data_IF_201249948223
#
_entry.id   IF_201249948223
#
_cell.length_a   1.000
_cell.length_b   1.000
_cell.length_c   1.000
_cell.angle_alpha   90.00
_cell.angle_beta   90.00
_cell.angle_gamma   90.00
#
_symmetry.space_group_name_H-M   'P 1'
#
loop_
_entity.id
_entity.type
_entity.pdbx_description
1 polymer ?
#
# COMPACT_ATOMS: atom_id res chain seq x y z
N UNK A 1 14.18 -15.54 16.98
CA UNK A 1 14.10 -14.93 17.81
C UNK A 1 12.83 -13.54 17.87
N UNK A 2 11.77 -13.60 18.65
CA UNK A 2 10.27 -13.13 18.85
C UNK A 2 9.59 -14.43 18.19
N UNK A 3 9.93 -15.03 17.28
CA UNK A 3 9.01 -16.50 17.08
C UNK A 3 9.15 -17.71 18.09
N UNK A 4 10.61 -18.06 18.34
CA UNK A 4 10.93 -18.97 19.37
C UNK A 4 9.82 -18.26 20.99
N UNK A 5 9.83 -16.85 21.32
CA UNK A 5 9.37 -16.71 22.27
C UNK A 5 7.59 -16.81 22.27
N UNK A 6 7.25 -16.74 21.30
CA UNK A 6 5.70 -17.02 21.02
C UNK A 6 5.61 -18.37 21.09
N UNK A 7 6.47 -19.13 20.22
CA UNK A 7 6.51 -21.12 20.49
C UNK A 7 6.48 -21.35 22.19
N UNK A 8 7.68 -20.68 22.72
CA UNK A 8 7.65 -20.70 23.70
C UNK A 8 6.85 -20.56 24.73
N UNK A 9 6.15 -19.38 24.79
CA UNK A 9 5.66 -18.58 26.38
C UNK A 9 3.63 -19.35 25.92
N UNK A 10 3.89 -18.91 24.55
CA UNK A 10 1.73 -18.89 24.03
C UNK A 10 1.74 -20.32 23.27
N UNK A 11 3.27 -21.39 23.40
CA UNK A 11 2.88 -22.52 22.29
C UNK A 11 1.83 -22.19 20.93
N UNK A 12 2.67 -21.24 20.79
CA UNK A 12 2.15 -20.26 19.07
C UNK A 12 2.72 -21.58 18.07
N UNK A 13 1.64 -22.44 17.36
CA UNK A 13 2.33 -23.44 16.12
C UNK A 13 1.24 -22.82 15.45
N UNK A 14 1.47 -21.85 13.93
CA UNK A 14 1.37 -21.69 12.75
C UNK A 14 2.43 -22.37 11.37
N UNK A 15 1.52 -22.86 10.17
CA UNK A 15 2.18 -22.59 9.49
C UNK A 15 1.31 -21.76 8.16
N UNK A 16 2.13 -21.71 7.26
CA UNK A 16 1.76 -21.33 5.62
C UNK A 16 0.87 -22.02 5.15
N UNK A 17 -0.09 -21.22 4.19
CA UNK A 17 -0.55 -22.08 3.41
C UNK A 17 -1.35 -21.46 2.34
N UNK A 18 -1.26 -22.24 0.76
CA UNK A 18 -2.15 -21.42 -0.04
C UNK A 18 -3.46 -21.48 -0.04
N UNK A 19 -4.07 -20.48 0.06
CA UNK A 19 -5.72 -20.81 -0.16
C UNK A 19 -6.53 -19.93 -1.53
N UNK A 20 -7.57 -20.61 -2.06
CA UNK A 20 -8.06 -19.90 -3.13
C UNK A 20 -8.91 -19.08 -2.36
N UNK A 21 -8.70 -17.57 -2.76
CA UNK A 21 -9.33 -16.52 -1.99
C UNK A 21 -9.89 -15.03 -3.39
N UNK A 22 -10.87 -14.47 -2.77
CA UNK A 22 -10.83 -13.44 -3.88
C UNK A 22 -9.83 -12.17 -3.42
N UNK A 23 -9.25 -11.99 -4.85
CA UNK A 23 -8.07 -11.02 -5.02
C UNK A 23 -8.62 -9.95 -5.75
N UNK A 24 -7.74 -8.82 -5.55
CA UNK A 24 -7.79 -7.91 -7.00
C UNK A 24 -6.09 -8.32 -7.37
N UNK A 25 -6.02 -8.53 -8.92
CA UNK A 25 -4.56 -8.28 -9.93
C UNK A 25 -5.20 -7.02 -10.00
N UNK A 26 -3.46 -6.36 -10.08
CA UNK A 26 -2.93 -5.09 -10.41
C UNK A 26 -2.30 -5.23 -11.86
N UNK A 27 -3.19 -5.03 -12.94
CA UNK A 27 -2.59 -5.18 -14.40
C UNK A 27 -2.97 -3.95 -15.41
N UNK A 28 -2.65 -3.76 -15.80
CA UNK A 28 -1.94 -2.61 -17.32
C UNK A 28 -4.01 -2.37 -17.67
N UNK A 29 -4.31 -1.69 -17.92
CA UNK A 29 -5.56 -1.41 -18.38
C UNK A 29 -5.81 -1.50 -19.78
N UNK A 30 -4.71 -0.93 -20.10
CA UNK A 30 -4.35 -1.00 -22.02
C UNK A 30 -3.50 -1.91 -22.65
N UNK A 31 -3.34 -2.17 -23.12
CA UNK A 31 -2.54 -3.86 -23.90
C UNK A 31 -1.28 -2.60 -24.64
N UNK A 32 -1.32 -1.53 -24.87
CA UNK A 32 -0.26 -0.69 -24.68
C UNK A 32 0.79 -0.44 -23.80
N UNK A 33 0.37 -1.06 -22.68
CA UNK A 33 1.29 -0.94 -21.41
C UNK A 33 1.51 0.47 -20.99
N UNK A 34 0.82 1.73 -21.21
CA UNK A 34 0.80 3.07 -21.04
C UNK A 34 0.84 3.39 -19.52
N UNK A 35 1.71 3.93 -19.05
CA UNK A 35 1.77 4.52 -17.67
C UNK A 35 0.91 5.99 -17.88
N UNK A 36 0.10 6.02 -16.86
CA UNK A 36 -0.41 7.68 -16.67
C UNK A 36 0.48 8.50 -15.69
N UNK A 37 -0.53 9.27 -15.72
CA UNK A 37 0.49 11.02 -15.31
C UNK A 37 0.86 10.89 -13.95
N UNK A 38 0.38 9.99 -13.67
CA UNK A 38 0.69 9.79 -12.25
C UNK A 38 1.79 8.90 -11.66
N UNK A 39 1.78 8.01 -12.68
CA UNK A 39 2.54 7.03 -12.07
C UNK A 39 3.90 7.10 -13.39
N UNK A 40 5.46 7.07 -12.61
CA UNK A 40 6.43 7.47 -13.27
C UNK A 40 7.59 6.64 -12.98
N UNK A 41 8.20 6.08 -13.91
CA UNK A 41 9.99 5.66 -13.10
C UNK A 41 10.62 6.85 -12.28
N UNK A 42 11.00 6.62 -10.85
CA UNK A 42 11.91 7.23 -10.00
C UNK A 42 13.10 7.37 -10.86
N UNK A 43 13.35 8.48 -10.54
CA UNK A 43 15.02 8.25 -10.79
C UNK A 43 15.69 8.21 -9.42
N UNK A 44 15.42 8.30 -8.58
CA UNK A 44 16.09 8.79 -7.25
C UNK A 44 16.27 7.24 -6.52
N UNK A 45 17.93 7.19 -6.43
CA UNK A 45 18.40 5.87 -5.43
C UNK A 45 17.75 5.88 -4.29
N UNK A 46 16.60 5.64 -3.67
CA UNK A 46 16.74 5.50 -2.41
C UNK A 46 17.16 4.56 -1.41
N UNK A 47 18.36 3.38 -1.52
CA UNK A 47 19.32 3.08 -1.02
C UNK A 47 20.42 3.94 -0.89
N UNK A 48 20.71 4.90 -1.63
CA UNK A 48 22.04 5.69 -1.63
C UNK A 48 21.05 6.74 -0.43
N UNK A 49 19.92 7.54 -0.74
CA UNK A 49 19.40 8.79 -0.15
C UNK A 49 19.25 8.02 1.74
N UNK A 50 19.32 6.61 1.90
CA UNK A 50 19.20 6.22 3.27
C UNK A 50 20.33 6.85 4.03
N UNK A 51 20.70 7.52 4.90
CA UNK A 51 22.16 7.53 5.44
C UNK A 51 22.50 6.72 6.11
N UNK A 52 23.69 6.18 5.88
CA UNK A 52 24.71 4.89 6.30
C UNK A 52 24.92 4.80 7.61
N UNK A 53 23.95 4.37 8.01
CA UNK A 53 23.97 4.39 9.70
C UNK A 53 22.49 3.83 10.07
N UNK A 54 23.05 2.66 10.96
CA UNK A 54 21.36 2.03 11.83
C UNK A 54 22.00 3.90 12.96
N UNK A 55 20.98 4.80 12.73
CA UNK A 55 21.10 5.79 13.98
C UNK A 55 21.09 7.10 13.56
N UNK A 56 20.65 7.65 12.36
CA UNK A 56 20.35 8.89 11.82
C UNK A 56 18.80 8.97 11.99
N UNK A 57 18.41 10.33 12.48
CA UNK A 57 17.25 10.92 12.58
C UNK A 57 16.59 10.19 11.44
N UNK A 58 15.08 9.88 11.40
CA UNK A 58 14.30 9.71 10.19
C UNK A 58 14.64 10.39 8.92
N UNK A 59 14.65 10.87 7.69
CA UNK A 59 14.70 11.99 7.19
C UNK A 59 13.25 12.50 7.53
N UNK A 60 12.79 14.00 7.71
CA UNK A 60 12.02 14.91 8.25
C UNK A 60 10.94 14.84 7.08
N UNK A 61 9.35 14.73 7.66
CA UNK A 61 8.50 14.65 6.61
C UNK A 61 8.69 15.84 5.83
N UNK A 62 8.56 15.52 4.44
CA UNK A 62 8.53 16.45 3.31
C UNK A 62 8.10 17.44 3.43
N UNK A 63 8.64 18.47 2.85
CA UNK A 63 7.69 19.94 2.90
C UNK A 63 5.82 19.30 2.65
N UNK A 64 5.26 20.06 3.31
CA UNK A 64 3.40 20.05 3.02
C UNK A 64 3.61 20.14 1.73
N UNK A 65 2.73 19.65 0.64
CA UNK A 65 2.65 19.47 -0.61
C UNK A 65 3.37 18.71 -1.56
N UNK A 66 4.80 18.87 -1.15
CA UNK A 66 5.71 17.65 -1.98
C UNK A 66 5.64 16.32 -1.74
N UNK A 67 6.13 15.87 -2.92
CA UNK A 67 6.21 14.08 -2.82
C UNK A 67 7.41 13.51 -1.98
N UNK A 68 7.22 12.08 -1.06
CA UNK A 68 8.67 12.26 -0.24
C UNK A 68 9.47 11.38 -1.22
N UNK A 69 10.82 11.68 -1.38
CA UNK A 69 11.47 11.32 -2.26
C UNK A 69 11.81 9.69 -2.20
N UNK A 70 11.73 9.07 -0.85
CA UNK A 70 11.78 7.81 -0.41
C UNK A 70 11.00 7.77 0.40
N UNK A 71 9.32 6.84 0.11
CA UNK A 71 8.96 6.55 0.73
C UNK A 71 7.12 6.84 0.30
N UNK A 72 6.24 6.88 1.21
CA UNK A 72 4.80 7.15 0.59
C UNK A 72 4.39 7.72 2.29
N UNK A 73 3.50 8.67 1.12
CA UNK A 73 2.78 9.77 2.45
C UNK A 73 0.94 10.00 2.29
N UNK A 74 0.44 8.76 3.10
CA UNK A 74 -1.32 8.53 2.56
C UNK A 74 -1.92 9.57 3.61
N UNK A 75 -2.32 10.20 2.75
CA UNK A 75 -3.79 11.18 3.58
C UNK A 75 -5.12 10.54 3.14
N UNK A 76 -6.24 11.09 3.55
CA UNK A 76 -6.93 10.77 3.20
C UNK A 76 -7.59 11.01 1.87
N UNK A 77 -7.59 9.86 0.86
CA UNK A 77 -7.93 9.62 -0.48
C UNK A 77 -6.72 10.07 -1.29
N UNK A 78 -5.27 10.57 -0.91
CA UNK A 78 -4.36 10.48 -1.61
C UNK A 78 -3.18 9.44 -0.97
N UNK A 79 -2.41 9.48 -2.33
CA UNK A 79 -1.48 8.61 -2.24
C UNK A 79 -0.48 8.95 -3.08
N UNK A 80 0.83 10.07 -2.24
CA UNK A 80 1.96 10.23 -2.86
C UNK A 80 2.91 9.29 -2.16
N UNK A 81 3.96 8.90 -3.47
CA UNK A 81 4.90 7.96 -3.13
C UNK A 81 6.27 8.81 -3.71
N UNK A 82 7.50 8.44 -3.24
CA UNK A 82 8.47 8.33 -4.43
C UNK A 82 9.33 7.79 -4.20
N UNK A 83 9.97 7.07 -5.28
CA UNK A 83 11.22 6.05 -5.14
C UNK A 83 10.46 4.47 -4.78
N UNK A 84 9.46 3.93 -4.69
CA UNK A 84 8.53 3.12 -3.99
C UNK A 84 8.49 1.86 -5.13
N UNK A 85 8.22 0.81 -4.73
CA UNK A 85 8.02 -0.75 -6.35
C UNK A 85 6.33 -0.60 -5.65
N UNK A 86 6.43 -1.33 -7.22
CA UNK A 86 4.57 -1.61 -7.09
C UNK A 86 4.21 -2.73 -6.55
N UNK A 87 5.15 -3.44 -6.03
CA UNK A 87 4.75 -4.63 -4.74
C UNK A 87 4.26 -3.56 -3.67
N UNK A 88 5.02 -2.55 -3.18
CA UNK A 88 4.76 -1.31 -1.73
C UNK A 88 3.18 -0.81 -2.25
N UNK A 89 2.70 -0.23 -3.29
CA UNK A 89 1.82 0.09 -3.88
C UNK A 89 0.72 -0.56 -3.38
N UNK A 90 0.46 -2.24 -4.46
CA UNK A 90 -0.14 -3.13 -4.09
C UNK A 90 -0.82 -3.52 -2.60
N UNK A 91 0.21 -3.41 -1.63
CA UNK A 91 -0.20 -3.58 -0.10
C UNK A 91 -0.93 -2.25 0.56
N UNK A 92 -0.72 -1.13 -0.13
CA UNK A 92 -1.53 -0.41 0.61
C UNK A 92 -2.80 -0.16 -0.11
N UNK A 93 -2.78 -0.33 -1.06
CA UNK A 93 -3.95 -0.49 -1.88
C UNK A 93 -5.27 -1.00 -1.35
N UNK A 94 -4.56 -2.75 -0.94
CA UNK A 94 -5.00 -4.00 -0.61
C UNK A 94 -5.77 -3.23 0.50
N UNK A 95 -5.41 -2.65 1.33
CA UNK A 95 -6.18 -1.82 2.64
C UNK A 95 -7.15 -1.15 2.15
N UNK A 96 -6.91 -0.17 0.78
CA UNK A 96 -8.11 0.68 0.82
C UNK A 96 -9.21 0.31 -0.15
N UNK A 97 -8.88 -1.19 -0.89
CA UNK A 97 -9.68 -1.84 -1.40
C UNK A 97 -10.57 -2.98 -0.59
N UNK A 98 -9.93 -2.76 1.13
CA UNK A 98 -10.60 -4.19 1.61
C UNK A 98 -10.19 -5.67 1.09
N UNK A 99 -9.32 -5.35 0.13
CA UNK A 99 -9.08 -7.10 -0.52
C UNK A 99 -7.66 -7.23 -1.05
N UNK A 100 -7.11 -8.18 -1.14
CA UNK A 100 -5.53 -8.66 -1.39
C UNK A 100 -5.78 -8.35 -2.70
N UNK A 101 -4.31 -7.13 -3.16
CA UNK A 101 -4.21 -6.69 -4.59
C UNK A 101 -2.83 -7.28 -4.83
N UNK A 102 -2.77 -8.35 -5.95
CA UNK A 102 -1.45 -9.01 -6.48
C UNK A 102 -1.23 -8.10 -7.82
N UNK A 103 0.32 -7.72 -7.37
CA UNK A 103 0.79 -7.08 -8.50
C UNK A 103 1.26 -8.15 -10.00
N UNK A 104 0.64 -7.97 -10.77
CA UNK A 104 0.64 -8.33 -12.21
C UNK A 104 1.22 -7.79 -13.36
N UNK A 105 1.88 -6.68 -13.07
CA UNK A 105 2.54 -5.16 -14.52
C UNK A 105 3.25 -5.50 -14.57
N UNK A 106 4.39 -6.50 -13.80
CA UNK A 106 5.66 -6.82 -14.53
C UNK A 106 6.42 -5.56 -14.00
N UNK A 107 6.22 -4.41 -13.50
CA UNK A 107 6.73 -3.20 -13.29
C UNK A 107 7.71 -3.32 -12.34
N UNK A 108 9.48 -3.10 -13.59
CA UNK A 108 10.33 -3.67 -12.33
C UNK A 108 11.13 -2.18 -12.25
N UNK A 109 11.38 -2.27 -10.66
CA UNK A 109 11.87 -0.83 -10.28
C UNK A 109 11.07 -0.14 -9.39
N UNK A 110 11.43 1.19 -9.36
CA UNK A 110 11.21 2.18 -8.17
C UNK A 110 10.24 2.97 -9.07
N UNK A 111 9.10 3.55 -8.63
CA UNK A 111 8.28 4.76 -9.61
C UNK A 111 7.72 5.48 -8.36
N UNK A 112 7.50 6.77 -8.79
CA UNK A 112 6.95 7.70 -8.05
C UNK A 112 5.16 7.81 -8.63
N UNK A 113 4.53 7.76 -7.28
CA UNK A 113 3.38 8.10 -7.58
C UNK A 113 2.52 9.28 -6.86
N UNK A 114 1.50 9.63 -7.64
CA UNK A 114 0.45 10.42 -7.05
C UNK A 114 -1.24 10.00 -7.73
N UNK A 115 -1.56 9.30 -6.34
CA UNK A 115 -2.82 9.16 -7.14
C UNK A 115 -3.90 9.89 -5.75
N UNK A 116 -5.01 10.12 -6.31
CA UNK A 116 -6.05 10.95 -6.03
C UNK A 116 -7.45 10.57 -6.03
N UNK A 117 -8.38 10.31 -5.03
CA UNK A 117 -9.72 9.42 -5.65
C UNK A 117 -10.30 9.92 -4.29
N UNK A 118 -11.99 10.53 -4.98
CA UNK A 118 -13.07 10.01 -4.23
C UNK A 118 -13.63 8.55 -3.58
N UNK A 119 -13.75 8.79 -2.24
CA UNK A 119 -14.05 7.32 -1.57
C UNK A 119 -16.06 7.54 -2.01
N UNK A 120 -16.01 6.23 -1.89
CA UNK A 120 -17.73 6.20 -2.12
C UNK A 120 -18.82 6.38 -1.08
N UNK A 121 -17.90 6.24 0.19
CA UNK A 121 -18.39 6.83 1.28
C UNK A 121 -17.45 8.01 1.97
N UNK A 122 -17.86 8.97 2.04
CA UNK A 122 -17.24 10.35 2.72
C UNK A 122 -17.80 10.08 4.18
N UNK A 123 -17.09 10.12 5.11
CA UNK A 123 -17.26 10.36 6.55
C UNK A 123 -18.59 11.63 6.37
N UNK A 124 -19.48 11.11 6.89
CA UNK A 124 -20.77 12.10 7.40
C UNK A 124 -20.55 12.71 8.72
N UNK A 125 -19.54 14.13 8.78
CA UNK A 125 -19.54 14.63 10.34
C UNK A 125 -18.06 15.40 10.42
N UNK A 126 -18.41 16.26 10.90
CA UNK A 126 -17.23 17.47 11.30
C UNK A 126 -15.62 16.76 11.30
N UNK A 127 -14.69 16.72 10.72
CA UNK A 127 -13.50 16.52 11.06
C UNK A 127 -13.05 16.81 12.43
N UNK A 128 -12.67 15.69 13.46
CA UNK A 128 -11.96 15.89 14.74
C UNK A 128 -10.96 17.12 14.82
N UNK A 129 -11.08 17.41 15.86
CA UNK A 129 -10.74 18.99 16.24
C UNK A 129 -9.15 18.93 15.38
N UNK A 130 -8.53 19.44 14.57
CA UNK A 130 -7.48 19.98 14.56
C UNK A 130 -6.95 18.35 13.02
N UNK A 131 -8.19 18.15 12.16
CA UNK A 131 -7.73 17.17 11.35
C UNK A 131 -8.45 18.42 10.15
N UNK A 132 -7.62 18.73 9.52
CA UNK A 132 -8.05 19.28 7.94
C UNK A 132 -8.06 18.14 6.83
N UNK A 133 -9.50 17.88 6.62
CA UNK A 133 -9.49 17.00 5.67
C UNK A 133 -9.49 17.91 3.95
N UNK A 134 -8.06 17.55 3.30
CA UNK A 134 -8.47 17.90 2.04
C UNK A 134 -9.68 18.42 1.67
N UNK A 135 -10.00 19.33 0.51
CA UNK A 135 -10.98 19.87 0.03
C UNK A 135 -11.12 18.82 -1.42
N UNK A 136 -12.29 17.98 -1.69
CA UNK A 136 -11.95 16.91 -2.35
C UNK A 136 -13.39 17.19 -3.49
N UNK A 137 -13.23 16.77 -4.38
CA UNK A 137 -14.30 17.03 -5.68
C UNK A 137 -15.28 15.64 -5.31
N UNK A 138 -16.58 16.20 -4.72
CA UNK A 138 -17.55 14.88 -4.52
C UNK A 138 -18.13 14.28 -5.67
N UNK A 139 -18.08 14.83 -7.05
CA UNK A 139 -17.69 13.85 -8.36
C UNK A 139 -15.97 13.27 -8.63
N UNK A 140 -15.31 13.06 -8.19
CA UNK A 140 -14.23 12.79 -8.02
C UNK A 140 -14.13 11.23 -8.83
N UNK A 141 -13.84 10.82 -9.28
CA UNK A 141 -13.08 8.92 -9.85
C UNK A 141 -12.78 8.32 -8.76
N UNK A 142 -13.90 7.09 -8.55
CA UNK A 142 -13.35 6.08 -7.47
C UNK A 142 -12.26 5.60 -7.32
N UNK A 143 -12.05 4.68 -6.20
CA UNK A 143 -10.43 4.28 -6.60
C UNK A 143 -9.80 3.54 -7.92
N UNK A 144 -10.97 2.98 -8.13
CA UNK A 144 -10.73 1.65 -9.52
C UNK A 144 -11.03 2.66 -11.13
N UNK A 145 -11.50 4.14 -11.10
CA UNK A 145 -11.15 4.48 -12.33
C UNK A 145 -9.90 5.41 -11.78
N UNK A 146 -9.70 6.26 -10.75
CA UNK A 146 -8.16 6.96 -10.69
C UNK A 146 -7.46 6.00 -10.53
N UNK A 147 -6.99 4.62 -10.15
CA UNK A 147 -5.86 4.00 -10.59
C UNK A 147 -5.65 3.73 -12.32
N UNK A 148 -6.66 3.64 -13.30
CA UNK A 148 -6.91 3.81 -14.19
C UNK A 148 -6.48 4.84 -15.01
N UNK A 149 -6.92 5.58 -15.08
CA UNK A 149 -7.29 7.07 -15.51
C UNK A 149 -5.52 7.96 -14.87
N UNK A 150 -4.95 7.56 -13.55
CA UNK A 150 -3.51 8.15 -13.23
C UNK A 150 -2.90 7.96 -13.44
N UNK A 151 -2.60 5.93 -13.32
CA UNK A 151 -1.60 5.37 -13.03
C UNK A 151 -1.65 4.58 -14.26
N UNK A 152 -2.73 4.02 -14.88
CA UNK A 152 -2.80 3.28 -16.26
C UNK A 152 -3.13 1.77 -16.40
N UNK A 153 -2.63 1.28 -15.08
CA UNK A 153 -2.81 0.21 -14.31
C UNK A 153 -4.48 -0.01 -13.80
N UNK A 154 -5.39 -0.77 -13.97
CA UNK A 154 -6.40 -1.59 -13.58
C UNK A 154 -6.73 -2.53 -11.89
N UNK A 155 -7.40 -2.73 -11.22
CA UNK A 155 -7.50 -3.76 -10.93
C UNK A 155 -9.08 -4.37 -10.68
N UNK A 156 -8.45 -5.66 -11.33
CA UNK A 156 -9.37 -6.93 -11.84
C UNK A 156 -9.70 -7.74 -10.77
N UNK A 157 -11.19 -8.27 -10.60
CA UNK A 157 -11.18 -9.14 -9.84
C UNK A 157 -11.06 -10.29 -10.10
N UNK A 158 -10.60 -11.18 -9.34
CA UNK A 158 -9.75 -12.56 -9.55
C UNK A 158 -10.17 -13.33 -8.42
N UNK A 159 -10.39 -14.58 -8.36
CA UNK A 159 -9.53 -15.88 -7.69
C UNK A 159 -8.46 -16.45 -7.75
N UNK A 160 -7.69 -16.29 -6.65
CA UNK A 160 -5.72 -16.46 -6.60
C UNK A 160 -5.76 -17.24 -5.60
N UNK A 161 -4.43 -17.99 -5.71
CA UNK A 161 -3.83 -18.77 -5.05
C UNK A 161 -3.18 -17.45 -3.86
N UNK A 162 -3.30 -17.35 -2.68
CA UNK A 162 -3.28 -16.49 -1.55
C UNK A 162 -2.24 -17.23 -0.42
N UNK A 163 -0.98 -16.42 -0.08
CA UNK A 163 -0.57 -17.66 0.89
C UNK A 163 -0.67 -16.65 2.50
N UNK A 164 -1.09 -17.63 3.10
CA UNK A 164 -1.90 -17.20 4.23
C UNK A 164 -1.15 -17.96 5.13
N UNK A 165 -1.16 -17.01 6.49
CA UNK A 165 -0.56 -17.72 8.06
C UNK A 165 -2.20 -18.40 8.49
N UNK A 166 -1.57 -19.15 8.91
CA UNK A 166 -3.04 -19.78 10.11
C UNK A 166 -1.82 -20.23 11.14
N UNK A 167 -2.81 -20.02 12.32
CA UNK A 167 -2.17 -19.93 13.58
C UNK A 167 -3.45 -21.20 14.09
N UNK A 168 -2.62 -22.24 14.20
CA UNK A 168 -3.08 -24.33 14.16
C UNK A 168 -3.44 -23.65 16.00
N UNK A 169 -2.84 -23.23 16.41
CA UNK A 169 -2.20 -23.29 17.97
C UNK A 169 -2.55 -22.22 18.98
N UNK A 170 -2.47 -22.17 19.96
CA UNK A 170 -2.34 -20.39 20.58
C UNK A 170 -2.62 -20.82 22.39
N UNK A 171 -1.84 -20.53 23.54
CA UNK A 171 -2.22 -20.52 24.94
C UNK A 171 -2.01 -19.30 25.25
N UNK A 172 -2.46 -19.11 26.46
CA UNK A 172 -2.21 -17.77 27.55
C UNK A 172 -0.38 -18.39 28.12
N UNK A 173 0.21 -17.20 27.77
CA UNK A 173 1.67 -17.44 29.00
C UNK A 173 1.00 -17.84 30.11
N UNK A 174 1.63 -18.49 30.41
CA UNK A 174 1.93 -18.77 32.24
C UNK A 174 2.79 -17.55 33.05
N UNK A 175 1.78 -16.82 33.80
CA UNK A 175 2.15 -15.68 34.61
C UNK A 175 3.93 -15.72 35.33
N UNK A 176 5.04 -15.01 35.21
CA UNK A 176 6.00 -15.32 35.81
C UNK A 176 5.35 -15.10 37.42
#
# INVERSE_FOLDING_TARGET
MLQDLLEDRFKLAAHRESREQAIYELTFARSDRALGPGLRPSTVDCAAFRPRGRGGPPPGPPPAGERPQCGMRMAPWQIAAGGVSIGQLALVLSQSAQRMVVDRTGLTGNYDIDLTWTPDRLPQGAPPPGVQLPSIDPNGPSLFTALQEQLGPKLESERGPVEVLVIDHVERPTPD
#
